data_IF_819254631909
#
_entry.id   IF_819254631909
#
_cell.length_a   1.000
_cell.length_b   1.000
_cell.length_c   1.000
_cell.angle_alpha   90.00
_cell.angle_beta   90.00
_cell.angle_gamma   90.00
#
_symmetry.space_group_name_H-M   'P 1'
#
loop_
_entity.id
_entity.type
_entity.pdbx_description
1 polymer ?
#
# COMPACT_ATOMS: atom_id res chain seq x y z
N UNK A 1 -20.53 18.16 -17.67
CA UNK A 1 -19.39 18.52 -17.74
C UNK A 1 -18.13 17.95 -17.08
N UNK A 2 -17.72 16.91 -17.83
CA UNK A 2 -15.97 16.05 -17.65
C UNK A 2 -15.23 17.29 -16.77
N UNK A 3 -14.94 17.62 -15.71
CA UNK A 3 -13.97 18.31 -15.21
C UNK A 3 -12.53 18.36 -15.82
N UNK A 4 -12.36 19.01 -16.87
CA UNK A 4 -10.89 19.62 -17.17
C UNK A 4 -9.61 19.10 -16.53
N UNK A 5 -10.15 19.22 -15.13
CA UNK A 5 -9.20 19.08 -13.83
C UNK A 5 -8.42 17.88 -14.22
N UNK A 6 -6.69 17.51 -14.56
CA UNK A 6 -6.04 16.24 -14.32
C UNK A 6 -6.39 15.65 -13.07
N UNK A 7 -5.56 14.36 -12.96
CA UNK A 7 -5.65 13.65 -12.17
C UNK A 7 -4.39 13.62 -11.65
N UNK A 8 -4.07 13.25 -10.00
CA UNK A 8 -2.47 12.98 -9.72
C UNK A 8 -2.78 12.03 -8.44
N UNK A 9 -1.34 11.18 -8.81
CA UNK A 9 -1.55 9.84 -7.85
C UNK A 9 -0.65 10.18 -6.23
N UNK A 10 -1.07 9.90 -5.64
CA UNK A 10 -0.57 9.74 -3.77
C UNK A 10 0.08 8.47 -3.41
N UNK A 11 0.65 7.77 -3.01
CA UNK A 11 1.42 6.64 -2.84
C UNK A 11 1.60 6.62 -0.94
N UNK A 12 0.92 6.67 -0.18
CA UNK A 12 0.91 6.56 0.89
C UNK A 12 2.22 5.56 1.66
N UNK A 13 2.99 6.25 2.06
CA UNK A 13 4.05 4.78 2.51
C UNK A 13 4.31 5.20 3.67
N UNK A 14 4.56 6.54 4.41
CA UNK A 14 4.92 6.84 5.80
C UNK A 14 4.61 6.00 6.96
N UNK A 15 3.71 5.02 6.83
CA UNK A 15 3.34 3.73 7.82
C UNK A 15 4.47 3.69 8.88
N UNK A 16 4.53 3.33 10.39
CA UNK A 16 5.66 2.88 11.25
C UNK A 16 5.78 1.21 10.71
N UNK A 17 4.64 0.21 10.30
CA UNK A 17 4.65 -0.87 10.23
C UNK A 17 4.75 -1.73 11.64
N UNK A 18 4.46 -1.51 12.84
CA UNK A 18 4.61 -2.12 13.95
C UNK A 18 4.28 -3.35 14.06
N UNK A 19 3.00 -3.47 13.06
CA UNK A 19 2.64 -4.87 13.24
C UNK A 19 3.08 -6.18 12.76
N UNK A 20 4.08 -5.91 12.20
CA UNK A 20 5.18 -6.92 11.11
C UNK A 20 6.09 -7.16 11.75
N UNK A 21 6.23 -6.37 13.07
CA UNK A 21 7.63 -6.23 13.92
C UNK A 21 7.92 -7.58 14.51
N UNK A 22 9.55 -8.33 14.39
CA UNK A 22 10.82 -7.38 14.17
C UNK A 22 11.01 -7.36 12.23
N UNK A 23 10.40 -7.40 11.75
CA UNK A 23 10.16 -7.36 9.52
C UNK A 23 10.95 -6.13 9.65
N UNK A 24 10.08 -5.51 10.43
CA UNK A 24 9.93 -3.68 10.18
C UNK A 24 11.05 -2.77 10.66
N UNK A 25 11.56 -3.57 11.99
CA UNK A 25 12.54 -2.68 12.64
C UNK A 25 13.51 -2.14 11.67
N UNK A 26 13.87 -2.75 10.48
CA UNK A 26 15.48 -2.54 9.75
C UNK A 26 15.09 -2.10 8.37
N UNK A 27 13.18 -2.54 7.85
CA UNK A 27 12.82 -2.68 6.59
C UNK A 27 11.75 -1.96 6.56
N UNK A 28 11.25 -0.80 6.07
CA UNK A 28 10.56 0.13 6.22
C UNK A 28 9.25 -1.23 5.57
N UNK A 29 8.12 -0.65 5.85
CA UNK A 29 6.97 -1.72 5.15
C UNK A 29 6.31 -1.81 3.84
N UNK A 30 6.88 -0.49 3.52
CA UNK A 30 6.60 -0.03 2.24
C UNK A 30 7.84 -1.29 1.31
N UNK A 31 8.81 -1.41 1.75
CA UNK A 31 9.89 -2.40 1.09
C UNK A 31 9.82 -3.39 1.61
N UNK A 32 9.15 -4.11 2.63
CA UNK A 32 8.99 -5.35 2.57
C UNK A 32 8.57 -6.48 0.99
N UNK A 33 8.81 -7.29 0.67
CA UNK A 33 8.56 -7.54 -0.58
C UNK A 33 7.41 -8.54 -0.58
N UNK A 34 6.53 -8.60 -1.62
CA UNK A 34 5.73 -9.28 -1.65
C UNK A 34 6.03 -10.29 -3.20
N UNK A 35 5.94 -11.70 -3.57
CA UNK A 35 6.39 -12.13 -4.69
C UNK A 35 7.71 -11.48 -5.21
N UNK A 36 8.54 -11.66 -4.46
CA UNK A 36 10.23 -10.87 -4.58
C UNK A 36 10.09 -9.90 -5.22
N UNK A 37 8.84 -8.68 -5.17
CA UNK A 37 8.99 -7.51 -5.33
C UNK A 37 8.40 -6.66 -4.20
N UNK A 38 8.97 -5.20 -3.54
CA UNK A 38 8.21 -4.60 -2.93
C UNK A 38 7.41 -4.43 -3.14
N UNK A 39 6.24 -3.54 -1.92
CA UNK A 39 5.19 -3.38 -2.06
C UNK A 39 4.82 -2.06 -2.59
N UNK A 40 5.91 -1.28 -2.51
CA UNK A 40 6.04 0.40 -3.06
C UNK A 40 5.79 0.28 -4.01
N UNK A 41 6.78 -0.85 -5.17
CA UNK A 41 7.00 -1.19 -6.55
C UNK A 41 5.17 -1.99 -7.04
N UNK A 42 4.75 -2.05 -6.42
CA UNK A 42 3.55 -2.99 -6.70
C UNK A 42 2.58 -1.51 -6.77
N UNK A 43 2.55 -0.87 -5.62
CA UNK A 43 1.45 0.29 -5.75
C UNK A 43 2.39 1.70 -6.49
N UNK A 44 3.64 1.67 -7.08
CA UNK A 44 4.01 2.44 -8.17
C UNK A 44 4.02 1.79 -9.51
N UNK A 45 3.69 0.60 -9.99
CA UNK A 45 3.40 -0.45 -10.80
C UNK A 45 1.97 0.16 -11.30
N UNK A 46 1.01 -0.30 -10.46
CA UNK A 46 0.02 0.06 -11.46
C UNK A 46 -0.91 1.63 -11.04
N UNK A 47 0.00 2.22 -11.10
CA UNK A 47 -0.07 3.93 -11.17
C UNK A 47 0.61 4.06 -12.46
N UNK A 48 1.94 3.78 -12.57
CA UNK A 48 2.74 3.55 -14.01
C UNK A 48 1.54 2.90 -15.19
N UNK A 49 1.25 1.66 -14.99
CA UNK A 49 0.42 0.97 -15.64
C UNK A 49 -0.90 1.88 -16.43
N UNK A 50 -1.25 2.47 -15.48
CA UNK A 50 -2.28 3.65 -15.64
C UNK A 50 -1.88 5.08 -16.56
N UNK A 51 -0.79 5.00 -16.67
CA UNK A 51 -0.11 6.31 -17.13
C UNK A 51 0.57 7.57 -15.84
N UNK A 52 0.56 7.44 -14.88
CA UNK A 52 0.81 7.92 -13.48
C UNK A 52 2.81 7.70 -13.15
N UNK A 53 3.45 8.63 -13.81
CA UNK A 53 4.73 8.17 -13.30
C UNK A 53 5.62 9.55 -13.25
N UNK A 54 6.57 9.75 -12.77
CA UNK A 54 7.37 10.73 -11.95
C UNK A 54 6.98 11.79 -11.21
N UNK A 55 7.55 12.50 -11.24
CA UNK A 55 6.94 13.49 -9.69
C UNK A 55 6.16 14.43 -10.24
N UNK A 56 6.27 15.06 -11.32
CA UNK A 56 4.71 15.93 -11.82
C UNK A 56 3.86 14.77 -11.32
N UNK A 57 3.58 13.92 -11.47
CA UNK A 57 2.00 13.04 -11.61
C UNK A 57 2.00 11.71 -10.38
N UNK A 58 3.00 11.58 -9.62
CA UNK A 58 3.13 10.64 -8.72
C UNK A 58 3.62 11.55 -7.65
N UNK A 59 3.32 11.39 -6.18
CA UNK A 59 3.83 11.81 -4.44
C UNK A 59 4.43 10.34 -3.69
N UNK A 60 4.85 10.08 -3.20
CA UNK A 60 4.99 9.48 -2.18
C UNK A 60 5.28 9.91 -0.93
N UNK A 61 4.69 9.85 0.65
CA UNK A 61 4.78 10.51 1.26
C UNK A 61 5.78 9.33 2.43
N UNK A 62 6.68 10.07 3.25
CA UNK A 62 7.89 9.07 3.97
C UNK A 62 8.27 9.87 4.96
N UNK A 63 8.17 8.66 5.89
CA UNK A 63 8.26 9.17 7.64
C UNK A 63 8.81 8.37 8.18
N UNK A 64 8.95 6.71 8.28
CA UNK A 64 9.62 5.79 8.67
C UNK A 64 10.89 5.11 7.91
N UNK A 65 11.90 4.88 8.21
CA UNK A 65 13.35 4.37 8.02
C UNK A 65 13.54 5.51 6.53
N UNK A 66 13.32 6.86 7.01
CA UNK A 66 13.51 7.73 5.65
C UNK A 66 14.83 7.34 4.94
N UNK A 67 15.98 7.40 5.25
CA UNK A 67 17.25 7.18 4.52
C UNK A 67 16.87 5.79 3.40
N UNK A 68 16.57 4.75 4.29
CA UNK A 68 16.49 3.95 3.49
C UNK A 68 15.25 3.80 2.20
N UNK A 69 14.40 4.57 2.53
CA UNK A 69 13.02 5.48 1.76
C UNK A 69 13.57 5.70 0.46
N UNK A 70 14.32 7.02 1.07
CA UNK A 70 15.40 7.80 0.15
C UNK A 70 15.97 7.21 -0.63
N UNK A 71 16.84 6.21 -0.21
CA UNK A 71 17.90 5.62 -1.46
C UNK A 71 17.00 4.55 -2.26
N UNK A 72 16.11 4.04 -1.79
CA UNK A 72 15.20 3.18 -2.56
C UNK A 72 14.47 4.44 -3.57
N UNK A 73 13.74 5.28 -3.64
CA UNK A 73 13.02 6.12 -4.44
C UNK A 73 14.17 6.97 -5.22
N UNK A 74 15.59 7.18 -4.76
CA UNK A 74 16.46 7.69 -5.98
C UNK A 74 16.83 6.27 -6.90
N UNK A 75 16.05 5.17 -7.04
CA UNK A 75 16.71 4.25 -7.83
C UNK A 75 16.21 3.95 -9.18
N UNK A 76 14.69 4.50 -9.09
CA UNK A 76 13.85 4.94 -9.97
C UNK A 76 13.83 5.98 -11.37
N UNK A 77 13.83 5.15 -12.20
CA UNK A 77 14.55 6.58 -13.62
C UNK A 77 13.98 7.94 -13.26
N UNK A 78 12.96 7.49 -13.30
CA UNK A 78 11.80 8.81 -12.74
C UNK A 78 11.14 9.07 -11.65
N UNK A 79 12.30 9.54 -10.55
CA UNK A 79 11.58 9.52 -9.12
C UNK A 79 10.31 10.34 -9.09
N UNK A 80 9.54 9.84 -8.11
CA UNK A 80 8.50 9.93 -7.82
C UNK A 80 8.73 11.68 -7.05
N UNK A 81 7.84 12.40 -6.49
CA UNK A 81 7.63 13.82 -6.04
C UNK A 81 7.90 13.07 -4.56
N UNK A 82 8.89 13.73 -3.61
CA UNK A 82 8.43 12.67 -2.32
C UNK A 82 8.20 14.26 -1.13
N UNK A 83 7.02 14.05 -0.27
CA UNK A 83 6.64 14.59 1.03
C UNK A 83 7.33 13.54 2.21
N UNK A 84 8.29 14.74 2.49
CA UNK A 84 8.83 13.93 3.92
C UNK A 84 8.17 14.50 4.79
N UNK A 85 7.59 13.98 5.94
CA UNK A 85 6.98 14.30 7.50
C UNK A 85 7.70 14.38 8.37
N UNK A 86 7.93 15.04 9.20
CA UNK A 86 8.66 15.16 10.19
C UNK A 86 8.19 14.09 11.41
N UNK A 87 6.76 14.34 11.39
CA UNK A 87 5.79 13.85 12.65
C UNK A 87 4.53 12.76 11.56
N UNK A 88 4.48 11.55 12.16
CA UNK A 88 2.90 10.58 11.00
C UNK A 88 2.08 11.41 11.10
N UNK A 89 1.71 11.93 10.01
CA UNK A 89 0.59 12.84 9.55
C UNK A 89 -0.69 12.19 9.32
N UNK A 90 -1.04 10.95 9.40
CA UNK A 90 -1.97 10.23 8.35
C UNK A 90 -2.45 10.60 7.05
N UNK A 91 -3.33 9.52 7.10
CA UNK A 91 -3.37 9.77 5.29
C UNK A 91 -4.36 11.21 5.14
N UNK A 92 -5.39 11.72 5.57
CA UNK A 92 -5.36 13.57 5.25
C UNK A 92 -4.50 14.25 5.62
N UNK A 93 -3.84 14.18 6.66
CA UNK A 93 -2.74 15.03 7.00
C UNK A 93 -1.65 14.93 5.78
N UNK A 94 -1.32 13.88 5.36
CA UNK A 94 -0.06 13.66 4.13
C UNK A 94 -0.75 14.40 2.87
N UNK A 95 -1.75 14.31 2.07
CA UNK A 95 -2.68 15.34 1.28
C UNK A 95 -2.63 16.58 1.54
N UNK A 96 -2.72 16.99 3.20
CA UNK A 96 -2.54 18.28 3.37
C UNK A 96 -1.05 18.79 3.13
N UNK A 97 -0.10 18.18 3.35
CA UNK A 97 0.98 18.50 2.80
C UNK A 97 1.35 18.14 1.55
N UNK A 98 0.70 17.74 0.89
CA UNK A 98 1.25 17.35 -0.69
C UNK A 98 0.39 18.33 -0.87
N UNK A 99 -0.91 19.29 -0.61
CA UNK A 99 -1.85 20.72 -1.02
C UNK A 99 -1.61 21.45 -2.39
N UNK A 100 0.09 22.04 -2.19
CA UNK A 100 0.20 23.18 -3.08
C UNK A 100 1.23 22.04 -4.39
N UNK A 101 1.54 20.93 -4.12
CA UNK A 101 1.99 19.55 -5.20
C UNK A 101 0.83 19.64 -6.23
N UNK A 102 -0.68 19.21 -5.33
CA UNK A 102 -1.39 18.50 -5.86
C UNK A 102 -2.26 19.79 -6.84
N UNK A 103 -2.43 20.79 -6.28
CA UNK A 103 -2.79 22.63 -7.19
C UNK A 103 -3.83 22.11 -8.18
N UNK A 104 -4.59 21.49 -7.47
CA UNK A 104 -6.56 22.00 -8.41
C UNK A 104 -6.32 20.85 -9.09
N UNK A 105 -5.99 19.45 -8.87
CA UNK A 105 -6.02 18.66 -9.46
C UNK A 105 -6.51 17.54 -8.65
N UNK A 106 -7.34 16.47 -9.09
CA UNK A 106 -8.24 15.29 -8.30
C UNK A 106 -7.26 14.80 -7.97
N UNK A 107 -7.03 13.80 -6.82
CA UNK A 107 -6.17 12.61 -5.92
C UNK A 107 -6.48 11.23 -6.05
N UNK A 108 -5.93 10.85 -6.84
CA UNK A 108 -6.08 9.03 -6.73
C UNK A 108 -5.07 8.63 -5.75
N UNK A 109 -5.60 8.08 -4.34
CA UNK A 109 -4.76 7.84 -3.73
C UNK A 109 -4.50 6.17 -3.19
N UNK A 110 -3.18 5.78 -3.03
CA UNK A 110 -3.23 4.12 -3.02
C UNK A 110 -2.50 4.68 -1.96
N UNK A 111 -2.50 3.36 -0.69
CA UNK A 111 -1.70 2.51 0.45
C UNK A 111 -0.72 1.91 -0.09
N UNK A 112 0.59 1.87 -0.02
CA UNK A 112 1.90 1.74 -0.62
C UNK A 112 1.59 -0.18 0.13
N UNK A 113 1.29 -0.63 1.03
CA UNK A 113 1.12 -1.78 2.31
C UNK A 113 -0.13 -2.59 1.42
N UNK A 114 -1.27 -2.62 0.37
CA UNK A 114 -2.38 -2.44 -0.29
C UNK A 114 -1.90 -3.81 -1.62
N UNK A 115 -1.86 -4.98 -1.49
CA UNK A 115 -1.97 -5.45 -2.62
C UNK A 115 -2.96 -6.49 -2.98
N UNK A 116 -2.94 -6.09 -4.56
CA UNK A 116 -4.27 -6.61 -5.03
C UNK A 116 -3.46 -7.36 -6.12
N UNK A 117 -4.75 -8.16 -6.58
CA UNK A 117 -4.78 -9.32 -8.17
C UNK A 117 -6.34 -9.39 -8.51
N UNK A 118 -6.57 -9.08 -9.71
CA UNK A 118 -5.33 -8.58 -10.87
C UNK A 118 -4.75 -6.84 -10.07
N UNK A 119 -3.83 -6.51 -9.97
CA UNK A 119 -3.24 -5.08 -10.07
C UNK A 119 -3.81 -4.57 -11.19
N UNK A 120 -3.61 -4.42 -12.00
CA UNK A 120 -4.22 -3.62 -13.37
C UNK A 120 -6.03 -3.16 -12.87
N UNK A 121 -6.39 -3.70 -12.80
CA UNK A 121 -7.93 -3.79 -12.59
C UNK A 121 -8.36 -2.37 -10.98
N UNK A 122 -7.16 -1.85 -10.19
CA UNK A 122 -7.27 -1.18 -9.08
C UNK A 122 -7.78 0.78 -10.23
N UNK A 123 -6.65 0.73 -10.68
CA UNK A 123 -6.77 1.90 -11.40
C UNK A 123 -8.21 2.35 -12.14
N UNK A 124 -8.28 1.35 -12.95
CA UNK A 124 -9.86 1.64 -14.05
C UNK A 124 -10.77 1.38 -13.52
N UNK A 125 -11.05 0.35 -12.54
CA UNK A 125 -12.41 0.71 -11.38
C UNK A 125 -12.32 1.83 -10.79
N UNK A 126 -11.69 2.66 -9.99
CA UNK A 126 -11.33 3.56 -9.41
C UNK A 126 -12.38 5.04 -10.88
N UNK A 127 -11.47 5.19 -11.80
CA UNK A 127 -11.62 6.07 -13.01
C UNK A 127 -12.81 5.91 -13.56
N UNK A 128 -13.47 4.68 -13.71
CA UNK A 128 -14.43 4.37 -14.71
C UNK A 128 -15.61 4.70 -14.70
N UNK A 129 -16.25 5.97 -15.06
CA UNK A 129 -17.24 6.36 -15.01
C UNK A 129 -17.03 7.60 -13.97
N UNK A 130 -15.76 8.08 -13.25
CA UNK A 130 -16.17 8.47 -11.99
C UNK A 130 -16.22 10.52 -12.90
N UNK A 131 -16.80 11.06 -11.97
CA UNK A 131 -17.52 12.36 -12.46
C UNK A 131 -16.95 13.68 -11.80
N UNK A 132 -15.51 13.16 -10.86
CA UNK A 132 -14.71 13.98 -10.52
C UNK A 132 -15.96 14.99 -9.03
N UNK A 133 -16.93 14.42 -8.99
CA UNK A 133 -17.80 15.27 -7.68
C UNK A 133 -17.58 14.97 -6.46
N UNK A 134 -17.41 13.62 -5.91
CA UNK A 134 -17.53 12.96 -4.73
C UNK A 134 -16.56 12.52 -4.46
N UNK A 135 -16.05 12.12 -3.20
CA UNK A 135 -15.19 10.60 -2.85
C UNK A 135 -15.42 9.37 -3.63
N UNK A 136 -14.67 8.64 -4.13
CA UNK A 136 -14.81 7.37 -4.28
C UNK A 136 -14.03 6.66 -3.90
N UNK A 137 -14.35 5.49 -3.19
CA UNK A 137 -13.46 4.31 -2.05
C UNK A 137 -13.68 2.88 -3.45
N UNK A 138 -12.62 2.58 -3.36
CA UNK A 138 -12.26 0.74 -4.07
C UNK A 138 -12.31 0.32 -2.71
N UNK A 139 -13.78 -0.35 -2.69
CA UNK A 139 -13.88 -1.87 -1.52
C UNK A 139 -14.25 -2.67 -2.31
N UNK A 140 -13.90 -4.00 -1.39
CA UNK A 140 -14.24 -5.50 -1.73
C UNK A 140 -15.46 -6.03 -1.02
N UNK A 141 -15.62 -7.25 -1.52
CA UNK A 141 -16.72 -7.68 -0.23
C UNK A 141 -16.10 -8.50 0.42
N UNK A 142 -16.39 -7.88 2.16
CA UNK A 142 -15.35 -9.02 3.13
C UNK A 142 -15.53 -10.49 3.18
N UNK A 143 -14.79 -10.92 3.63
CA UNK A 143 -14.84 -12.74 3.53
C UNK A 143 -15.43 -12.75 5.18
N UNK A 144 -15.81 -13.98 5.36
CA UNK A 144 -16.45 -14.35 6.56
C UNK A 144 -15.37 -14.36 8.04
N UNK A 145 -15.72 -13.39 8.65
CA UNK A 145 -14.68 -13.23 10.21
C UNK A 145 -14.37 -11.40 9.38
N UNK A 146 -14.24 -11.38 8.76
CA UNK A 146 -13.10 -10.23 8.37
C UNK A 146 -14.20 -8.41 8.57
N UNK A 147 -13.50 -7.77 8.74
CA UNK A 147 -14.22 -6.67 9.38
C UNK A 147 -14.65 -5.97 8.33
N UNK A 148 -15.95 -5.30 7.99
CA UNK A 148 -16.74 -4.29 7.26
C UNK A 148 -16.59 -3.05 7.34
N UNK A 149 -16.39 -2.32 6.41
CA UNK A 149 -16.45 -0.60 6.51
C UNK A 149 -18.16 0.08 6.08
N UNK A 150 -18.83 -1.06 5.24
CA UNK A 150 -19.65 -0.47 4.33
C UNK A 150 -20.47 -1.35 3.99
N UNK A 151 -21.43 -1.82 5.39
CA UNK A 151 -22.61 -2.38 5.32
C UNK A 151 -21.29 -4.68 4.92
N UNK A 152 -21.57 -5.06 3.60
CA UNK A 152 -20.87 -6.34 3.47
C UNK A 152 -19.36 -5.98 2.29
N UNK A 153 -19.16 -4.56 2.83
CA UNK A 153 -18.14 -3.78 1.65
C UNK A 153 -16.73 -3.39 2.60
N UNK A 154 -15.71 -3.77 2.51
CA UNK A 154 -14.19 -3.14 2.91
C UNK A 154 -13.66 -2.25 2.10
N UNK A 155 -13.06 -1.15 3.17
CA UNK A 155 -12.46 -0.27 2.34
C UNK A 155 -10.64 -1.12 2.11
N UNK A 156 -10.32 -0.96 0.84
CA UNK A 156 -9.18 -1.86 0.23
C UNK A 156 -7.89 -0.86 -0.14
N UNK A 157 -7.62 0.72 0.72
CA UNK A 157 -6.83 1.43 0.67
C UNK A 157 -6.00 1.64 -0.51
N UNK A 158 -7.43 1.98 -1.77
CA UNK A 158 -7.41 2.98 -2.63
C UNK A 158 -8.77 4.08 -2.67
N UNK A 159 -8.47 5.01 -2.77
CA UNK A 159 -9.61 5.90 -3.29
C UNK A 159 -9.45 7.13 -4.38
N UNK A 160 -10.34 8.22 -4.83
CA UNK A 160 -10.62 8.91 -5.82
C UNK A 160 -10.61 9.93 -5.09
N UNK A 161 -10.77 11.55 -5.08
CA UNK A 161 -10.62 12.73 -3.86
C UNK A 161 -10.50 13.64 -4.92
N UNK A 162 -12.01 14.21 -5.08
CA UNK A 162 -11.91 15.56 -5.71
C UNK A 162 -11.32 16.67 -5.05
N UNK A 163 -10.32 17.19 -6.08
CA UNK A 163 -10.09 18.79 -5.35
C UNK A 163 -10.61 19.46 -4.39
N UNK A 164 -11.65 19.63 -4.49
CA UNK A 164 -12.94 20.48 -3.98
C UNK A 164 -12.41 19.91 -2.30
N UNK A 165 -12.52 18.27 -2.37
CA UNK A 165 -12.31 17.92 -1.00
C UNK A 165 -11.20 18.30 -0.06
N UNK A 166 -10.10 17.83 -0.96
CA UNK A 166 -8.73 17.67 -0.60
C UNK A 166 -7.98 19.20 -0.38
N UNK A 167 -8.56 20.49 -1.57
CA UNK A 167 -8.19 21.49 -1.16
C UNK A 167 -8.22 22.34 0.38
N UNK A 168 -9.25 21.65 1.16
CA UNK A 168 -9.48 22.59 2.21
C UNK A 168 -8.25 21.40 3.36
N UNK A 169 -7.49 20.24 3.32
CA UNK A 169 -7.07 19.50 4.10
C UNK A 169 -5.52 19.93 4.56
N UNK A 170 -5.59 20.13 5.92
CA UNK A 170 -4.45 20.17 6.95
C UNK A 170 -2.96 19.34 6.72
N UNK A 171 -2.12 20.01 6.58
CA UNK A 171 -0.95 19.04 6.98
C UNK A 171 -0.56 18.91 8.75
N UNK A 172 -1.65 18.56 9.10
CA UNK A 172 -1.82 18.19 10.95
C UNK A 172 -2.36 16.54 10.88
N UNK A 173 -1.83 15.85 11.90
CA UNK A 173 -2.24 14.50 12.30
C UNK A 173 -3.50 14.29 12.00
N UNK A 174 -4.20 13.65 10.99
CA UNK A 174 -4.91 12.74 10.78
C UNK A 174 -6.15 11.91 9.70
N UNK A 175 -6.82 11.53 9.58
CA UNK A 175 -6.83 10.24 8.87
C UNK A 175 -7.92 11.18 7.99
N UNK A 176 -8.21 10.18 6.52
CA UNK A 176 -9.65 10.50 5.53
C UNK A 176 -10.95 10.19 6.28
N UNK A 177 -11.12 9.11 7.08
CA UNK A 177 -12.43 8.76 7.75
C UNK A 177 -12.95 9.62 8.32
N UNK A 178 -11.99 10.31 9.44
CA UNK A 178 -12.58 11.26 10.59
C UNK A 178 -12.94 12.92 10.06
N UNK A 179 -12.27 13.40 8.62
CA UNK A 179 -11.90 14.04 8.34
C UNK A 179 -13.25 14.38 7.00
N UNK A 180 -13.33 13.35 6.43
CA UNK A 180 -14.24 13.65 5.09
C UNK A 180 -14.97 12.09 5.03
N UNK A 181 -14.25 10.85 4.97
CA UNK A 181 -15.46 10.01 4.74
C UNK A 181 -16.81 9.98 5.37
N UNK A 182 -16.28 10.06 6.55
CA UNK A 182 -17.63 9.66 7.74
C UNK A 182 -18.80 10.84 7.15
N UNK A 183 -18.30 12.06 6.94
CA UNK A 183 -19.54 12.93 6.56
C UNK A 183 -20.20 12.54 5.75
N UNK A 184 -18.85 12.62 4.52
CA UNK A 184 -20.03 12.18 2.69
C UNK A 184 -20.45 11.05 2.94
N UNK A 185 -20.27 10.33 3.87
CA UNK A 185 -21.68 9.24 4.04
C UNK A 185 -22.40 9.13 4.10
N UNK A 186 -22.17 10.46 5.31
CA UNK A 186 -24.06 10.93 5.86
C UNK A 186 -24.36 11.71 5.22
N UNK A 187 -24.75 12.38 4.23
CA UNK A 187 -24.71 13.47 3.44
C UNK A 187 -24.90 12.65 1.81
N UNK A 188 -24.62 11.32 2.01
CA UNK A 188 -24.73 10.50 0.39
C UNK A 188 -23.97 10.90 -0.63
N UNK A 189 -23.02 11.53 -0.06
CA UNK A 189 -22.10 11.62 -1.01
C UNK A 189 -20.65 11.15 -1.51
N UNK A 190 -20.43 9.66 -0.85
CA UNK A 190 -19.72 8.79 -1.21
C UNK A 190 -19.78 7.84 -2.08
N UNK A 191 -19.30 7.74 -2.95
CA UNK A 191 -19.15 6.27 -4.16
C UNK A 191 -18.28 5.62 -3.60
N UNK A 192 -18.75 4.07 -3.27
CA UNK A 192 -17.90 3.03 -3.68
C UNK A 192 -18.29 2.26 -4.80
N UNK A 193 -16.92 1.74 -5.13
CA UNK A 193 -16.34 1.29 -6.61
C UNK A 193 -16.17 0.09 -5.71
N UNK A 194 -16.90 -1.45 -6.41
CA UNK A 194 -16.53 -2.90 -6.10
C UNK A 194 -15.27 -3.13 -6.53
N UNK A 195 -14.61 -3.83 -6.47
CA UNK A 195 -13.06 -4.11 -7.10
C UNK A 195 -13.46 -5.78 -7.38
N UNK A 196 -13.10 -6.31 -8.08
CA UNK A 196 -13.65 -7.63 -8.72
C UNK A 196 -12.37 -8.48 -8.44
N UNK A 197 -11.75 -8.79 -7.58
CA UNK A 197 -10.44 -9.04 -7.36
C UNK A 197 -10.36 -9.31 -5.94
N UNK A 198 -9.09 -9.86 -5.91
CA UNK A 198 -8.64 -9.92 -4.37
C UNK A 198 -7.86 -8.29 -3.68
N UNK A 199 -8.06 -8.11 -2.16
CA UNK A 199 -7.22 -7.11 -2.07
C UNK A 199 -6.94 -7.20 -0.89
N UNK A 200 -5.45 -7.06 -0.19
CA UNK A 200 -5.07 -7.61 1.19
C UNK A 200 -4.20 -6.54 1.44
N UNK A 201 -4.61 -6.00 2.81
CA UNK A 201 -3.73 -4.80 3.65
C UNK A 201 -2.53 -6.15 4.27
N UNK A 202 -1.29 -5.59 3.81
CA UNK A 202 -0.28 -6.46 3.98
C UNK A 202 0.22 -5.89 5.64
N UNK A 203 -0.41 -5.81 6.28
CA UNK A 203 -0.21 -4.77 7.46
C UNK A 203 0.15 -5.96 8.71
N UNK A 204 -0.72 -6.88 8.84
CA UNK A 204 -0.11 -8.27 9.50
C UNK A 204 0.91 -9.55 9.12
N UNK A 205 1.32 -10.30 9.50
CA UNK A 205 2.16 -10.81 9.00
C UNK A 205 1.32 -12.74 8.50
N UNK A 206 -0.14 -12.60 8.71
CA UNK A 206 -0.91 -13.42 8.19
C UNK A 206 -1.12 -13.13 7.20
N UNK A 207 -1.90 -11.61 6.77
CA UNK A 207 -1.95 -10.96 5.31
C UNK A 207 -1.06 -11.02 4.50
N UNK A 208 0.35 -10.45 5.29
CA UNK A 208 1.46 -10.37 4.07
C UNK A 208 1.91 -11.82 4.24
N UNK A 209 1.93 -12.58 4.40
CA UNK A 209 1.86 -14.20 4.31
C UNK A 209 0.77 -14.56 2.80
N UNK A 210 -0.67 -14.75 3.32
CA UNK A 210 -1.36 -14.45 2.58
C UNK A 210 -1.07 -13.89 1.22
N UNK A 211 -0.56 -12.99 0.80
CA UNK A 211 -0.72 -11.99 -0.44
C UNK A 211 0.85 -12.83 -1.00
N UNK A 212 1.84 -12.86 -0.27
CA UNK A 212 3.07 -13.85 -0.96
C UNK A 212 2.43 -15.19 -1.87
N UNK A 213 1.93 -15.63 -1.25
CA UNK A 213 1.34 -17.26 -1.33
C UNK A 213 0.53 -16.70 -2.55
N UNK A 214 -0.47 -15.77 -2.80
CA UNK A 214 -1.06 -15.50 -3.90
C UNK A 214 -0.28 -15.28 -5.21
N UNK A 215 0.78 -14.80 -5.33
CA UNK A 215 1.87 -14.84 -6.14
C UNK A 215 2.79 -15.91 -6.46
N UNK A 216 2.42 -17.43 -5.92
CA UNK A 216 3.01 -18.36 -6.28
C UNK A 216 2.32 -19.49 -6.26
N UNK A 217 1.00 -19.17 -6.17
CA UNK A 217 0.08 -20.57 -6.54
C UNK A 217 -0.09 -20.87 -5.15
N UNK A 218 0.42 -21.06 -4.34
CA UNK A 218 0.24 -21.22 -2.87
C UNK A 218 1.91 -21.66 -2.10
N UNK A 219 2.68 -22.00 -2.77
CA UNK A 219 3.82 -22.44 -2.43
C UNK A 219 4.71 -21.35 -1.94
N UNK A 220 6.22 -21.72 -0.90
CA UNK A 220 6.71 -20.95 -0.47
C UNK A 220 7.36 -19.98 -1.37
N UNK A 221 7.49 -18.55 -1.19
CA UNK A 221 8.30 -17.38 -1.85
C UNK A 221 9.61 -17.57 -1.11
N UNK A 222 10.63 -18.11 -1.96
CA UNK A 222 11.96 -17.80 -1.44
C UNK A 222 12.73 -16.50 -2.57
N UNK A 223 13.09 -15.63 -1.74
CA UNK A 223 13.51 -14.24 -2.06
C UNK A 223 14.74 -14.64 -3.03
N UNK A 224 15.84 -13.54 -3.67
CA UNK A 224 16.89 -13.93 -4.43
C UNK A 224 17.93 -13.87 -3.15
N UNK A 225 18.66 -14.90 -3.82
CA UNK A 225 19.91 -15.03 -2.62
C UNK A 225 19.69 -15.70 -1.11
N UNK A 226 18.78 -16.12 -1.11
CA UNK A 226 18.39 -16.84 0.28
C UNK A 226 18.26 -18.46 0.01
N UNK A 227 19.13 -18.68 1.07
CA UNK A 227 19.47 -20.24 1.35
C UNK A 227 18.39 -21.33 2.18
N UNK A 228 18.27 -22.32 1.08
CA UNK A 228 17.18 -23.11 2.44
C UNK A 228 18.06 -24.39 1.79
N UNK A 229 18.38 -24.79 3.49
CA UNK A 229 18.58 -26.10 3.38
C UNK A 229 17.74 -27.19 4.26
N UNK A 230 17.12 -26.56 4.95
CA UNK A 230 16.05 -27.26 5.42
C UNK A 230 14.59 -27.32 4.62
N UNK A 231 13.51 -27.64 5.21
CA UNK A 231 12.18 -27.64 4.38
C UNK A 231 11.39 -26.09 4.77
N UNK A 232 10.71 -26.06 4.48
CA UNK A 232 9.40 -24.80 3.69
C UNK A 232 8.45 -25.05 3.59
N UNK A 233 7.22 -24.63 4.34
CA UNK A 233 6.11 -24.97 3.70
C UNK A 233 4.97 -23.88 3.87
N UNK A 234 4.45 -23.56 2.61
CA UNK A 234 3.93 -21.68 2.63
C UNK A 234 4.20 -20.90 3.74
N UNK A 235 5.61 -21.21 3.29
CA UNK A 235 6.54 -19.57 4.02
C UNK A 235 6.95 -18.56 2.98
N UNK A 236 7.32 -17.26 3.79
CA UNK A 236 8.24 -16.19 2.78
C UNK A 236 9.52 -16.32 3.47
N UNK A 237 10.53 -16.50 3.00
CA UNK A 237 11.90 -16.12 2.99
C UNK A 237 11.88 -15.21 1.78
N UNK A 238 12.69 -13.72 3.16
CA UNK A 238 12.92 -12.67 2.48
C UNK A 238 14.66 -12.95 1.45
N UNK A 239 14.60 -12.19 0.63
CA UNK A 239 16.19 -11.99 -0.01
C UNK A 239 17.69 -12.23 0.72
N UNK A 240 18.27 -12.68 0.81
CA UNK A 240 19.52 -13.32 1.51
C UNK A 240 19.33 -13.54 3.12
N UNK A 241 18.06 -14.25 3.32
CA UNK A 241 17.85 -15.10 4.43
C UNK A 241 18.14 -16.19 4.11
N UNK A 242 18.69 -16.82 5.68
CA UNK A 242 19.19 -18.35 5.55
C UNK A 242 17.59 -19.19 6.06
N UNK A 243 18.16 -20.62 5.96
CA UNK A 243 17.54 -21.67 6.30
C UNK A 243 18.40 -22.79 6.26
N UNK A 244 18.52 -23.03 7.47
CA UNK A 244 19.53 -24.62 8.18
C UNK A 244 18.61 -25.49 8.05
N UNK A 245 19.82 -26.83 7.61
CA UNK A 245 19.59 -28.00 6.98
C UNK A 245 18.41 -28.58 7.72
N UNK A 246 18.52 -28.31 9.29
CA UNK A 246 17.88 -29.04 10.63
C UNK A 246 16.85 -27.99 10.40
N UNK A 247 16.58 -27.40 9.97
CA UNK A 247 14.78 -25.84 10.45
C UNK A 247 13.66 -26.88 9.62
N UNK A 248 12.78 -26.84 10.24
CA UNK A 248 11.53 -27.69 9.70
C UNK A 248 10.73 -25.85 9.67
N UNK A 249 10.00 -25.31 8.61
CA UNK A 249 9.57 -24.03 8.59
C UNK A 249 8.14 -24.15 8.27
N UNK A 250 6.87 -23.79 8.84
CA UNK A 250 5.51 -23.95 8.54
C UNK A 250 4.82 -22.93 8.74
N UNK A 251 4.11 -21.39 7.57
CA UNK A 251 3.68 -20.46 8.10
C UNK A 251 4.25 -19.58 8.88
N UNK A 252 5.24 -19.03 8.34
CA UNK A 252 6.49 -18.09 8.85
C UNK A 252 6.99 -17.49 7.68
N UNK A 253 7.41 -16.25 7.95
CA UNK A 253 8.35 -15.37 7.69
C UNK A 253 9.73 -15.00 8.29
N UNK A 254 10.27 -15.65 7.02
CA UNK A 254 12.36 -16.06 7.77
C UNK A 254 12.44 -14.33 6.83
N UNK A 255 13.07 -13.89 7.32
CA UNK A 255 13.92 -12.76 6.77
C UNK A 255 15.43 -12.63 8.54
N UNK A 256 16.03 -11.42 7.90
CA UNK A 256 17.48 -11.96 8.84
C UNK A 256 19.05 -12.64 7.93
N UNK A 257 19.60 -12.85 8.62
CA UNK A 257 21.22 -13.16 7.84
C UNK A 257 21.38 -14.37 8.93
N UNK A 258 21.66 -15.06 8.24
CA UNK A 258 22.63 -16.59 8.64
C UNK A 258 23.26 -16.08 10.64
N UNK A 259 23.60 -15.06 10.30
CA UNK A 259 24.20 -15.03 11.92
C UNK A 259 23.24 -14.39 12.66
N UNK A 260 21.91 -13.93 12.65
CA UNK A 260 21.07 -13.25 13.01
C UNK A 260 19.78 -13.26 12.22
N UNK A 261 18.65 -14.59 11.92
CA UNK A 261 18.11 -14.92 11.59
C UNK A 261 16.54 -14.23 12.25
N UNK A 262 15.79 -13.74 11.70
CA UNK A 262 14.39 -13.24 12.30
C UNK A 262 13.32 -14.37 11.77
N UNK A 263 12.31 -14.61 12.89
CA UNK A 263 11.58 -15.77 12.18
C UNK A 263 10.10 -14.82 13.28
N UNK A 264 8.87 -14.85 11.92
CA UNK A 264 8.26 -14.39 12.48
C UNK A 264 6.44 -15.22 11.88
N UNK A 265 6.00 -15.21 12.91
CA UNK A 265 4.77 -16.41 12.56
C UNK A 265 3.78 -15.56 12.03
N UNK A 266 2.87 -16.49 10.99
CA UNK A 266 2.20 -15.82 10.12
C UNK A 266 0.59 -15.87 10.33
N UNK A 267 0.09 -16.30 11.51
CA UNK A 267 -0.91 -17.19 12.33
C UNK A 267 -0.63 -18.32 13.18
#
# INVERSE_FOLDING_TARGET
MTSDRGVCAVVLAAGLGSRLAPLTDTVPKALCPVGNRPLLDWALGRLAAAGFAGPDTVAVNVHHHRDAMLAELATYTDPPQVSLEAVPLGTAGALGALRDWIDGRDTLVVNADAFFSPDAAVVRTLLSGWAGERPRLLCARAEAGERTDFEDLRYTGACLLPWADVANLEPVPAGLYEVMWRQARAEDRLDLAEFPGIAIDCGTPGDYLRANLLTSGGASVIGADAHVAGTVTQCVVWPGAWVGAHEHLRKVIRAGTRTAPVTVPAG
#
